data_IF_822362027898
#
_entry.id   IF_822362027898
#
_cell.length_a   1.000
_cell.length_b   1.000
_cell.length_c   1.000
_cell.angle_alpha   90.00
_cell.angle_beta   90.00
_cell.angle_gamma   90.00
#
_symmetry.space_group_name_H-M   'P 1'
#
loop_
_entity.id
_entity.type
_entity.pdbx_description
1 polymer ?
#
# COMPACT_ATOMS: atom_id res chain seq x y z
N UNK A 1 -17.49 -5.45 -17.96
CA UNK A 1 -18.50 -5.22 -16.62
C UNK A 1 -18.05 -6.98 -16.11
N UNK A 2 -18.53 -7.82 -17.00
CA UNK A 2 -18.33 -9.25 -16.60
C UNK A 2 -16.83 -9.56 -16.05
N UNK A 3 -16.19 -9.55 -16.96
CA UNK A 3 -14.04 -9.13 -16.55
C UNK A 3 -13.72 -8.52 -15.23
N UNK A 4 -14.52 -7.65 -15.13
CA UNK A 4 -13.87 -6.68 -13.95
C UNK A 4 -14.90 -7.32 -12.84
N UNK A 5 -15.90 -8.21 -12.91
CA UNK A 5 -16.37 -8.79 -11.71
C UNK A 5 -15.21 -9.95 -11.38
N UNK A 6 -15.41 -11.01 -12.27
CA UNK A 6 -14.61 -11.82 -12.34
C UNK A 6 -13.14 -11.81 -11.82
N UNK A 7 -12.25 -10.82 -12.37
CA UNK A 7 -10.98 -10.80 -11.85
C UNK A 7 -11.25 -9.71 -10.74
N UNK A 8 -12.00 -9.28 -9.92
CA UNK A 8 -12.11 -8.40 -8.72
C UNK A 8 -12.21 -10.05 -7.76
N UNK A 9 -13.37 -10.86 -8.33
CA UNK A 9 -13.48 -12.40 -6.91
C UNK A 9 -12.11 -12.92 -6.91
N UNK A 10 -11.67 -13.09 -8.04
CA UNK A 10 -10.14 -14.24 -8.21
C UNK A 10 -9.62 -13.38 -7.62
N UNK A 11 -9.30 -12.37 -6.95
CA UNK A 11 -7.85 -11.76 -6.79
C UNK A 11 -8.60 -11.70 -5.21
N UNK A 12 -9.53 -11.32 -5.08
CA UNK A 12 -9.78 -11.30 -3.35
C UNK A 12 -9.76 -12.76 -2.66
N UNK A 13 -10.30 -13.68 -3.57
CA UNK A 13 -10.23 -15.10 -2.98
C UNK A 13 -8.78 -15.65 -2.93
N UNK A 14 -7.77 -15.01 -3.38
CA UNK A 14 -6.34 -15.51 -3.60
C UNK A 14 -6.40 -14.65 -2.14
N UNK A 15 -6.01 -13.27 -2.01
CA UNK A 15 -5.35 -12.80 -0.73
C UNK A 15 -6.04 -13.65 0.45
N UNK A 16 -7.58 -13.63 0.27
CA UNK A 16 -7.99 -14.59 1.93
C UNK A 16 -7.83 -15.35 2.23
N UNK A 17 -7.40 -16.84 1.05
CA UNK A 17 -7.04 -17.71 0.95
C UNK A 17 -5.46 -17.85 1.95
N UNK A 18 -4.47 -16.77 1.53
CA UNK A 18 -3.05 -16.79 2.08
C UNK A 18 -3.34 -16.01 3.16
N UNK A 19 -4.05 -15.40 3.56
CA UNK A 19 -4.08 -14.54 4.85
C UNK A 19 -5.00 -14.97 5.96
N UNK A 20 -5.53 -16.26 6.00
CA UNK A 20 -7.07 -16.66 6.88
C UNK A 20 -6.21 -16.93 8.20
N UNK A 21 -5.38 -16.90 8.43
CA UNK A 21 -4.66 -17.11 9.77
C UNK A 21 -4.50 -15.60 10.38
N UNK A 22 -4.16 -15.11 9.78
CA UNK A 22 -3.89 -13.01 10.62
C UNK A 22 -5.61 -12.75 10.07
N UNK A 23 -6.21 -13.03 9.11
CA UNK A 23 -7.86 -12.23 9.82
C UNK A 23 -8.41 -13.01 10.44
N UNK A 24 -8.50 -13.85 11.08
CA UNK A 24 -8.53 -14.80 12.49
C UNK A 24 -8.22 -14.00 14.06
N UNK A 25 -6.94 -13.59 13.86
CA UNK A 25 -6.62 -12.82 14.34
C UNK A 25 -6.44 -11.54 14.86
N UNK A 26 -7.07 -10.76 13.86
CA UNK A 26 -6.62 -9.38 14.12
C UNK A 26 -8.29 -8.57 13.63
N UNK A 27 -8.70 -7.93 14.24
CA UNK A 27 -9.70 -7.31 14.33
C UNK A 27 -10.01 -6.17 13.12
N UNK A 28 -8.85 -5.38 12.99
CA UNK A 28 -8.32 -4.43 12.23
C UNK A 28 -8.46 -5.13 10.49
N UNK A 29 -7.76 -6.20 10.30
CA UNK A 29 -7.66 -6.93 9.32
C UNK A 29 -9.06 -7.53 8.76
N UNK A 30 -9.89 -7.67 9.99
CA UNK A 30 -11.52 -8.19 9.62
C UNK A 30 -12.31 -7.56 9.17
N UNK A 31 -11.94 -6.06 9.70
CA UNK A 31 -12.68 -4.64 8.85
C UNK A 31 -12.16 -4.25 7.88
N UNK A 32 -10.85 -4.44 7.35
CA UNK A 32 -10.29 -3.96 6.15
C UNK A 32 -10.33 -4.85 4.92
N UNK A 33 -10.64 -6.45 5.19
CA UNK A 33 -11.12 -7.05 4.80
C UNK A 33 -12.95 -6.87 3.98
N UNK A 34 -13.23 -6.63 5.02
CA UNK A 34 -14.88 -6.47 4.84
C UNK A 34 -15.16 -5.65 4.11
N UNK A 35 -14.66 -4.15 4.80
CA UNK A 35 -14.40 -3.10 3.24
C UNK A 35 -14.16 -3.46 2.43
N UNK A 36 -13.14 -4.16 1.88
CA UNK A 36 -12.20 -4.24 0.92
C UNK A 36 -13.82 -4.92 -0.39
N UNK A 37 -14.31 -5.68 0.44
CA UNK A 37 -15.22 -6.72 -0.45
C UNK A 37 -16.73 -5.97 -0.58
N UNK A 38 -17.32 -5.12 0.09
CA UNK A 38 -17.69 -4.46 0.41
C UNK A 38 -18.03 -3.06 -0.81
N UNK A 39 -16.76 -2.03 -0.51
CA UNK A 39 -16.67 -1.28 -1.46
C UNK A 39 -16.30 -2.06 -3.10
N UNK A 40 -15.41 -3.29 -3.34
CA UNK A 40 -15.77 -3.66 -4.35
C UNK A 40 -17.27 -4.43 -4.93
N UNK A 41 -17.98 -4.86 -4.32
CA UNK A 41 -19.10 -5.32 -4.39
C UNK A 41 -20.06 -4.11 -5.00
N UNK A 42 -19.99 -3.28 -4.23
CA UNK A 42 -20.66 -1.72 -4.71
C UNK A 42 -20.34 -1.33 -5.88
N UNK A 43 -18.91 -0.90 -6.19
CA UNK A 43 -18.52 -0.99 -7.76
C UNK A 43 -18.97 -1.45 -8.67
N UNK A 44 -18.74 -2.73 -8.31
CA UNK A 44 -19.09 -3.78 -9.63
C UNK A 44 -20.87 -3.97 -9.81
N UNK A 45 -21.66 -3.10 -8.75
CA UNK A 45 -23.06 -3.15 -9.43
C UNK A 45 -23.14 -1.63 -9.86
N UNK A 46 -22.68 -0.67 -9.49
CA UNK A 46 -22.41 0.42 -9.79
C UNK A 46 -22.00 0.15 -11.61
N UNK A 47 -21.18 -0.36 -11.79
CA UNK A 47 -20.74 -0.80 -13.05
C UNK A 47 -21.88 -1.94 -13.64
N UNK A 48 -22.49 -2.59 -13.74
CA UNK A 48 -23.49 -3.00 -14.15
C UNK A 48 -24.67 -2.20 -14.49
N UNK A 49 -24.75 -1.04 -13.34
CA UNK A 49 -25.91 -0.35 -14.00
C UNK A 49 -25.59 0.73 -14.99
N UNK A 50 -23.89 1.42 -14.75
CA UNK A 50 -24.06 2.00 -15.78
C UNK A 50 -23.80 1.76 -17.49
N UNK A 51 -23.91 0.01 -17.30
CA UNK A 51 -23.80 -0.94 -18.59
C UNK A 51 -24.89 -1.08 -18.79
N UNK A 52 -26.12 -0.77 -18.02
CA UNK A 52 -27.67 -1.02 -18.24
C UNK A 52 -28.07 0.07 -19.14
N UNK A 53 -27.15 1.18 -18.59
CA UNK A 53 -27.99 2.79 -19.06
C UNK A 53 -27.33 3.44 -20.44
N UNK A 54 -26.27 2.59 -21.07
CA UNK A 54 -25.38 2.59 -21.94
C UNK A 54 -26.00 1.59 -23.18
N UNK A 55 -26.86 0.30 -22.47
CA UNK A 55 -27.44 -0.01 -23.70
C UNK A 55 -28.71 -0.27 -23.96
N UNK A 56 -29.67 0.30 -23.30
CA UNK A 56 -30.93 0.45 -23.18
C UNK A 56 -31.07 2.32 -23.58
N UNK A 57 -30.77 3.06 -23.09
CA UNK A 57 -30.62 4.37 -23.22
C UNK A 57 -29.60 5.34 -24.27
N UNK A 58 -28.39 4.29 -24.17
CA UNK A 58 -27.37 4.81 -25.34
C UNK A 58 -26.32 6.63 -24.65
N UNK A 59 -26.49 6.57 -23.57
CA UNK A 59 -26.22 7.37 -22.49
C UNK A 59 -26.07 6.80 -21.15
N UNK A 60 -25.48 7.63 -19.99
CA UNK A 60 -24.96 7.49 -18.67
C UNK A 60 -24.79 8.86 -18.03
N UNK A 61 -25.41 8.60 -16.50
CA UNK A 61 -25.29 10.31 -15.79
C UNK A 61 -24.17 9.82 -15.09
N UNK A 62 -23.73 11.36 -15.05
CA UNK A 62 -22.25 11.91 -15.18
C UNK A 62 -22.32 11.36 -13.18
N UNK A 63 -23.08 11.24 -12.58
CA UNK A 63 -23.23 10.81 -10.74
C UNK A 63 -22.68 9.32 -10.51
N UNK A 64 -22.70 8.86 -11.49
CA UNK A 64 -22.92 6.96 -12.20
C UNK A 64 -21.39 7.75 -11.66
N UNK A 65 -20.49 8.12 -11.52
CA UNK A 65 -18.86 8.27 -12.16
C UNK A 65 -18.59 8.22 -10.35
N UNK A 66 -18.87 9.37 -10.12
CA UNK A 66 -18.61 9.90 -8.55
C UNK A 66 -18.15 9.06 -7.53
N UNK A 67 -19.09 7.59 -7.51
CA UNK A 67 -18.21 6.56 -6.49
C UNK A 67 -16.86 6.04 -7.39
N UNK A 68 -16.74 6.06 -8.29
CA UNK A 68 -15.64 5.41 -8.72
C UNK A 68 -14.26 6.72 -8.53
N UNK A 69 -14.75 7.10 -8.72
CA UNK A 69 -13.69 8.53 -7.91
C UNK A 69 -13.36 8.61 -6.09
N UNK A 70 -14.58 8.24 -5.84
CA UNK A 70 -14.55 8.86 -4.06
C UNK A 70 -13.92 7.43 -3.43
N UNK A 71 -14.87 6.38 -3.64
CA UNK A 71 -14.81 4.90 -3.08
C UNK A 71 -13.05 4.35 -3.15
N UNK A 72 -12.79 3.85 -3.93
CA UNK A 72 -11.54 3.38 -4.14
C UNK A 72 -10.30 4.30 -3.98
N UNK A 73 -10.16 5.50 -3.90
CA UNK A 73 -9.15 6.25 -3.82
C UNK A 73 -9.10 7.26 -2.02
N UNK A 74 -10.60 6.65 -1.44
CA UNK A 74 -10.55 6.85 0.27
C UNK A 74 -10.25 6.01 0.95
N UNK A 75 -11.06 4.71 0.19
CA UNK A 75 -10.39 3.47 1.05
C UNK A 75 -8.95 2.91 0.88
N UNK A 76 -8.15 3.29 -0.54
CA UNK A 76 -6.86 2.48 -0.36
C UNK A 76 -6.24 3.68 0.59
N UNK A 77 -6.70 5.27 0.72
CA UNK A 77 -5.60 6.15 1.59
C UNK A 77 -5.96 5.70 3.07
N UNK A 78 -7.23 5.51 2.90
CA UNK A 78 -7.38 4.51 4.46
C UNK A 78 -6.25 3.30 4.99
N UNK A 79 -6.05 2.58 3.80
CA UNK A 79 -5.76 1.70 4.09
C UNK A 79 -3.73 1.40 4.33
N UNK A 80 -3.09 2.66 3.49
CA UNK A 80 -2.16 2.85 3.59
C UNK A 80 -2.00 3.71 4.13
N UNK A 81 -2.93 5.05 4.64
CA UNK A 81 -2.47 5.35 6.13
C UNK A 81 -2.24 5.26 7.49
N UNK A 82 -3.38 3.90 7.45
CA UNK A 82 -3.14 3.24 8.34
C UNK A 82 -1.85 2.12 8.70
N UNK A 83 -1.42 1.90 7.62
CA UNK A 83 -0.17 1.15 7.42
C UNK A 83 1.21 1.84 7.97
N UNK A 84 0.89 3.37 7.10
CA UNK A 84 1.84 4.16 7.52
C UNK A 84 2.81 3.99 8.87
N UNK A 85 1.29 4.21 9.54
CA UNK A 85 1.81 4.45 10.91
C UNK A 85 2.34 3.08 11.35
N UNK A 86 1.92 1.93 11.24
CA UNK A 86 2.52 0.43 11.66
C UNK A 86 4.42 0.84 10.74
N UNK A 87 4.38 0.48 9.61
CA UNK A 87 5.71 1.26 9.61
C UNK A 87 6.38 2.54 10.34
N UNK A 88 6.21 3.53 10.88
CA UNK A 88 6.56 4.34 11.81
C UNK A 88 7.16 3.83 12.79
N UNK A 89 5.41 3.05 13.68
CA UNK A 89 6.37 2.11 14.48
C UNK A 89 7.60 1.40 14.70
N UNK A 90 7.46 0.10 13.49
CA UNK A 90 8.18 -0.25 13.60
C UNK A 90 9.78 0.30 13.59
N UNK A 91 9.75 1.12 12.44
CA UNK A 91 11.09 2.10 12.58
C UNK A 91 11.19 2.69 14.26
N UNK A 92 10.94 3.31 14.91
CA UNK A 92 10.61 3.74 15.84
C UNK A 92 11.10 2.60 16.84
N UNK A 93 10.66 1.32 16.43
CA UNK A 93 10.78 0.15 17.51
C UNK A 93 12.62 -0.27 17.19
N UNK A 94 12.78 -0.77 15.64
CA UNK A 94 14.09 -0.52 14.90
C UNK A 94 14.35 0.44 14.12
N UNK A 95 15.24 0.96 14.30
CA UNK A 95 16.10 2.02 13.39
C UNK A 95 16.88 1.12 12.47
N UNK A 96 17.06 0.22 12.52
CA UNK A 96 18.03 -0.43 11.28
C UNK A 96 17.79 -0.25 9.83
N UNK A 97 16.61 -0.11 9.58
CA UNK A 97 16.55 -0.05 8.48
C UNK A 97 15.54 0.85 7.57
N UNK A 98 16.37 2.08 7.14
CA UNK A 98 15.56 3.50 6.26
C UNK A 98 15.08 2.70 5.49
N UNK A 99 14.44 1.88 4.79
CA UNK A 99 14.08 1.00 3.75
C UNK A 99 12.19 1.24 4.29
N UNK A 100 12.40 0.53 5.98
CA UNK A 100 11.02 1.12 6.39
C UNK A 100 10.42 2.04 6.57
N UNK A 101 11.60 3.18 6.76
CA UNK A 101 11.25 4.70 7.13
C UNK A 101 10.56 5.17 5.48
N UNK A 102 11.17 4.75 4.34
CA UNK A 102 11.32 5.54 3.41
C UNK A 102 9.76 4.80 2.53
N UNK A 103 9.20 3.87 3.02
CA UNK A 103 7.91 2.62 2.84
C UNK A 103 6.87 3.44 3.47
N UNK A 104 7.19 3.86 4.86
CA UNK A 104 6.57 4.61 5.50
C UNK A 104 5.78 5.83 5.24
N UNK A 105 6.83 6.43 4.35
CA UNK A 105 6.77 7.98 3.99
C UNK A 105 6.58 7.81 2.80
N UNK A 106 6.31 7.04 1.93
CA UNK A 106 5.56 6.76 0.62
C UNK A 106 4.10 6.92 0.80
N UNK A 107 3.95 5.25 1.67
CA UNK A 107 2.65 5.22 2.07
C UNK A 107 1.85 6.68 2.72
N UNK A 108 2.46 7.31 3.49
CA UNK A 108 1.40 8.57 3.75
C UNK A 108 1.21 9.48 2.90
N UNK A 109 2.60 10.07 2.04
CA UNK A 109 2.35 10.86 0.65
C UNK A 109 0.79 9.45 0.05
N UNK A 110 1.14 9.17 -0.24
CA UNK A 110 0.20 8.33 -1.65
C UNK A 110 -1.10 8.50 -0.37
N UNK A 111 -1.47 8.48 0.53
CA UNK A 111 -2.54 8.80 1.36
C UNK A 111 -3.16 10.25 0.84
N UNK A 112 -2.38 10.82 1.03
CA UNK A 112 -2.52 12.29 1.26
C UNK A 112 -2.85 12.97 0.04
N UNK A 113 -1.84 12.40 -1.32
CA UNK A 113 -2.24 12.60 -2.55
C UNK A 113 -3.14 11.58 -3.69
N UNK A 114 -3.78 10.49 -3.04
CA UNK A 114 -5.15 10.28 -3.05
C UNK A 114 -6.87 10.74 -2.54
N UNK A 115 -6.44 11.77 -1.42
CA UNK A 115 -7.67 12.23 -1.07
C UNK A 115 -7.63 13.70 -1.53
N UNK A 116 -6.31 14.36 -2.50
CA UNK A 116 -6.50 15.37 -3.36
C UNK A 116 -6.58 14.99 -4.44
N UNK A 117 -6.14 14.08 -5.36
CA UNK A 117 -6.78 13.81 -6.53
C UNK A 117 -8.14 13.67 -6.69
N UNK A 118 -8.59 12.85 -5.36
CA UNK A 118 -10.01 12.47 -5.56
C UNK A 118 -10.86 13.52 -5.40
N UNK A 119 -10.60 14.68 -4.64
CA UNK A 119 -11.34 15.76 -4.24
C UNK A 119 -11.50 16.90 -5.37
N UNK A 120 -10.07 16.90 -6.49
CA UNK A 120 -10.21 17.46 -7.47
C UNK A 120 -10.77 16.83 -8.90
N UNK A 121 -11.10 15.48 -8.88
CA UNK A 121 -11.65 15.10 -9.87
C UNK A 121 -13.36 14.59 -9.55
N UNK A 122 -13.54 14.45 -8.26
CA UNK A 122 -14.88 14.87 -7.87
C UNK A 122 -15.39 16.10 -8.26
N UNK A 123 -14.53 17.38 -8.04
CA UNK A 123 -14.80 18.42 -8.34
C UNK A 123 -15.01 18.82 -9.79
N UNK A 124 -14.59 18.25 -10.42
CA UNK A 124 -14.37 18.07 -11.98
C UNK A 124 -15.63 17.79 -12.39
N UNK A 125 -15.85 16.42 -12.36
CA UNK A 125 -16.90 15.56 -12.55
C UNK A 125 -18.35 16.66 -12.40
N UNK A 126 -18.36 16.94 -11.29
CA UNK A 126 -19.87 17.53 -10.34
C UNK A 126 -20.31 18.80 -11.18
N UNK A 127 -18.99 20.05 -11.44
CA UNK A 127 -18.81 20.60 -11.61
C UNK A 127 -18.98 21.44 -13.16
N UNK A 128 -17.77 20.46 -13.96
CA UNK A 128 -17.71 21.09 -15.61
C UNK A 128 -17.95 20.01 -16.34
N UNK A 129 -18.46 18.78 -16.05
CA UNK A 129 -18.92 17.60 -16.93
C UNK A 129 -20.60 18.02 -17.37
N UNK A 130 -21.03 17.38 -18.71
CA UNK A 130 -22.48 17.47 -18.71
C UNK A 130 -23.41 16.67 -17.38
N UNK A 131 -24.66 16.72 -17.34
CA UNK A 131 -25.50 15.59 -16.73
C UNK A 131 -25.56 14.49 -17.26
N UNK A 132 -25.82 14.48 -18.67
CA UNK A 132 -25.91 13.38 -19.49
C UNK A 132 -24.32 13.02 -20.42
N UNK A 133 -24.02 11.78 -20.52
CA UNK A 133 -22.88 11.58 -21.14
C UNK A 133 -23.22 10.58 -22.20
N UNK A 134 -22.77 11.02 -23.77
CA UNK A 134 -23.12 9.89 -24.48
C UNK A 134 -22.00 10.34 -25.38
N UNK A 135 -22.38 9.39 -26.72
CA UNK A 135 -21.44 9.28 -27.60
C UNK A 135 -20.97 11.09 -28.42
N UNK A 136 -21.55 11.59 -28.20
CA UNK A 136 -21.43 12.98 -28.84
C UNK A 136 -20.78 13.85 -28.11
N UNK A 137 -20.77 13.53 -26.74
CA UNK A 137 -20.23 13.85 -25.56
C UNK A 137 -18.73 14.26 -25.72
N UNK A 138 -18.04 15.22 -26.16
CA UNK A 138 -16.75 15.92 -26.04
C UNK A 138 -16.01 15.91 -24.96
N UNK A 139 -14.65 14.71 -25.17
CA UNK A 139 -14.23 14.89 -23.97
C UNK A 139 -13.00 15.59 -24.17
N UNK A 140 -13.53 16.86 -22.97
CA UNK A 140 -12.29 18.09 -23.07
C UNK A 140 -11.48 17.74 -21.76
N UNK A 141 -10.02 18.09 -22.07
CA UNK A 141 -9.17 18.12 -21.03
C UNK A 141 -8.62 19.69 -20.17
N UNK A 142 -8.76 19.61 -19.49
CA UNK A 142 -8.67 21.15 -18.54
C UNK A 142 -7.23 21.92 -18.49
N UNK A 143 -7.15 22.72 -19.20
CA UNK A 143 -5.83 23.67 -18.62
C UNK A 143 -6.05 24.70 -17.94
N UNK A 144 -5.60 24.82 -16.70
CA UNK A 144 -5.92 26.04 -15.27
C UNK A 144 -4.91 26.79 -16.05
N UNK A 145 -5.10 28.37 -15.97
CA UNK A 145 -4.64 29.34 -16.09
C UNK A 145 -3.09 29.67 -15.36
N UNK A 146 -1.97 29.68 -15.83
CA UNK A 146 -1.04 29.41 -14.43
C UNK A 146 -1.11 30.43 -13.25
N UNK A 147 -0.79 29.96 -12.52
CA UNK A 147 -1.14 30.56 -10.76
C UNK A 147 -2.62 30.69 -10.15
N UNK A 148 -3.77 30.63 -10.92
CA UNK A 148 -4.34 29.98 -10.06
C UNK A 148 -4.57 28.84 -9.57
N UNK A 149 -5.34 28.84 -8.27
CA UNK A 149 -5.65 27.67 -7.36
C UNK A 149 -5.85 26.73 -8.02
N UNK A 150 -6.64 26.37 -8.96
CA UNK A 150 -6.65 24.88 -9.51
C UNK A 150 -5.54 24.54 -10.27
N UNK A 151 -4.34 25.46 -10.43
CA UNK A 151 -3.31 24.78 -11.18
C UNK A 151 -1.97 24.82 -9.97
N UNK A 152 -2.26 25.57 -9.25
CA UNK A 152 -1.07 25.29 -7.71
C UNK A 152 -2.21 23.68 -6.98
N UNK A 153 -3.13 23.54 -6.96
CA UNK A 153 -3.78 22.65 -6.77
C UNK A 153 -2.93 21.09 -6.84
N UNK A 154 -3.36 21.13 -8.62
CA UNK A 154 -3.08 19.94 -9.24
C UNK A 154 -1.30 19.83 -9.34
N UNK A 155 -0.71 21.17 -9.39
CA UNK A 155 0.65 20.69 -8.79
C UNK A 155 1.26 20.53 -8.01
N UNK A 156 0.31 20.76 -7.05
CA UNK A 156 0.74 20.08 -5.24
C UNK A 156 0.79 18.76 -5.72
N UNK A 157 -0.71 18.29 -6.24
CA UNK A 157 -1.00 16.59 -6.25
C UNK A 157 0.48 15.79 -6.84
N UNK A 158 0.63 16.90 -8.56
CA UNK A 158 1.69 16.20 -8.92
C UNK A 158 3.16 16.00 -8.01
N UNK A 159 3.47 17.10 -7.14
CA UNK A 159 4.30 17.06 -6.41
C UNK A 159 4.73 15.80 -5.06
N UNK A 160 3.42 15.72 -4.51
CA UNK A 160 3.16 14.85 -3.61
C UNK A 160 3.38 13.16 -4.56
N UNK A 161 2.88 12.66 -5.41
CA UNK A 161 3.09 12.07 -6.59
C UNK A 161 4.35 11.74 -6.58
N UNK A 162 5.10 12.41 -7.38
CA UNK A 162 6.79 12.41 -7.19
C UNK A 162 7.55 12.16 -6.13
N UNK A 163 7.05 12.92 -4.88
CA UNK A 163 7.61 12.88 -3.58
C UNK A 163 7.27 11.27 -3.06
N UNK A 164 6.18 10.39 -3.83
CA UNK A 164 6.10 9.10 -3.29
C UNK A 164 6.63 8.23 -4.10
N UNK A 165 6.88 8.53 -5.17
CA UNK A 165 7.75 7.66 -6.43
C UNK A 165 8.96 7.78 -5.78
N UNK A 166 9.99 8.86 -5.58
CA UNK A 166 11.55 8.92 -4.89
C UNK A 166 11.24 8.12 -3.65
N UNK A 167 10.30 7.86 -3.10
CA UNK A 167 10.58 7.43 -1.62
C UNK A 167 10.39 5.86 -1.69
N UNK A 168 9.69 5.44 -2.51
CA UNK A 168 9.51 4.14 -3.03
C UNK A 168 10.91 3.64 -3.88
N UNK A 169 11.01 4.35 -4.89
CA UNK A 169 12.25 4.29 -5.91
C UNK A 169 13.68 4.02 -4.82
N UNK A 170 13.74 4.63 -3.75
CA UNK A 170 15.08 5.25 -2.92
C UNK A 170 14.63 3.74 -2.24
N UNK A 171 13.99 3.55 -2.02
CA UNK A 171 13.79 2.44 -0.66
C UNK A 171 13.58 0.86 -1.45
N UNK A 172 13.54 0.82 -2.75
CA UNK A 172 13.50 -0.50 -3.70
C UNK A 172 15.38 -0.43 -4.49
N UNK A 173 15.56 0.51 -4.39
CA UNK A 173 17.36 0.66 -4.59
C UNK A 173 17.99 -0.08 -2.73
N UNK A 174 17.51 0.68 -2.25
CA UNK A 174 18.62 -0.10 -0.84
C UNK A 174 17.68 -0.89 -0.29
N UNK A 175 16.33 -1.99 -0.51
CA UNK A 175 15.98 -3.34 -0.78
C UNK A 175 17.01 -4.49 -1.63
N UNK A 176 16.94 -3.77 -3.41
CA UNK A 176 17.73 -4.80 -4.03
C UNK A 176 19.06 -4.66 -3.90
N UNK A 177 20.19 -3.54 -3.36
CA UNK A 177 21.28 -3.38 -3.36
C UNK A 177 21.82 -4.52 -2.84
N UNK A 178 21.64 -4.96 -1.65
CA UNK A 178 22.72 -6.09 -1.51
C UNK A 178 22.54 -7.79 -2.46
N UNK A 179 21.72 -8.01 -2.83
CA UNK A 179 21.63 -8.43 -4.01
C UNK A 179 22.08 -8.58 -5.32
N UNK A 180 22.64 -6.92 -5.85
CA UNK A 180 23.25 -6.50 -6.67
C UNK A 180 24.37 -7.11 -7.20
N UNK A 181 25.25 -8.02 -6.28
CA UNK A 181 26.68 -9.03 -7.02
C UNK A 181 25.76 -10.38 -7.56
N UNK A 182 24.91 -11.01 -6.94
CA UNK A 182 24.24 -11.68 -7.54
C UNK A 182 23.50 -11.60 -8.70
N UNK A 183 22.59 -10.38 -8.83
CA UNK A 183 22.20 -10.05 -10.07
C UNK A 183 23.51 -9.41 -11.13
N UNK A 184 24.34 -9.25 -11.39
CA UNK A 184 25.11 -8.18 -11.72
C UNK A 184 25.13 -6.99 -11.93
N UNK A 185 26.54 -6.21 -11.18
CA UNK A 185 26.08 -4.66 -10.70
C UNK A 185 25.74 -4.32 -12.26
N UNK A 186 26.31 -4.13 -13.34
CA UNK A 186 25.52 -3.23 -14.25
C UNK A 186 24.58 -3.62 -14.69
N UNK A 187 23.53 -4.90 -14.69
CA UNK A 187 22.65 -5.53 -14.98
C UNK A 187 21.37 -4.73 -14.07
N UNK A 188 22.34 -4.59 -12.58
CA UNK A 188 21.21 -4.03 -11.22
C UNK A 188 21.24 -2.74 -11.70
N UNK A 189 21.75 -1.60 -12.10
CA UNK A 189 22.09 -0.11 -12.11
C UNK A 189 21.13 0.32 -13.54
N UNK A 190 21.43 -1.00 -14.41
CA UNK A 190 20.51 -0.57 -15.82
C UNK A 190 18.94 -0.72 -15.12
N UNK A 191 18.61 -1.84 -14.15
CA UNK A 191 17.55 -2.14 -13.89
C UNK A 191 17.10 -0.68 -12.93
N UNK A 192 17.71 -0.60 -12.41
CA UNK A 192 16.92 1.02 -11.70
C UNK A 192 17.24 2.11 -12.14
N UNK A 193 17.99 2.51 -13.32
CA UNK A 193 17.75 3.52 -14.47
C UNK A 193 16.53 3.22 -14.94
N UNK A 194 15.68 2.25 -15.17
CA UNK A 194 14.88 2.74 -16.35
C UNK A 194 13.66 3.50 -15.36
N UNK A 195 13.17 3.04 -14.53
CA UNK A 195 12.16 3.92 -13.96
C UNK A 195 12.51 5.02 -14.01
N UNK A 196 13.71 5.68 -13.46
CA UNK A 196 14.27 7.06 -13.60
C UNK A 196 14.05 7.60 -14.40
N UNK A 197 14.48 6.90 -16.02
CA UNK A 197 13.69 7.42 -17.16
C UNK A 197 12.20 7.94 -17.27
N UNK A 198 11.83 6.59 -17.19
CA UNK A 198 10.35 6.58 -16.86
C UNK A 198 9.75 7.69 -16.72
N UNK A 199 10.30 7.87 -14.96
CA UNK A 199 9.63 9.39 -14.54
C UNK A 199 10.08 10.77 -15.61
N UNK A 200 11.90 10.53 -16.11
CA UNK A 200 11.69 11.94 -16.67
C UNK A 200 10.97 12.05 -17.76
N UNK A 201 10.46 11.21 -18.44
CA UNK A 201 9.55 10.98 -19.73
C UNK A 201 8.11 11.90 -19.56
N UNK A 202 7.71 11.85 -17.60
CA UNK A 202 6.62 12.77 -17.55
C UNK A 202 6.63 14.24 -17.64
N UNK A 203 8.05 14.62 -16.98
CA UNK A 203 8.53 15.78 -16.74
C UNK A 203 8.86 16.60 -18.35
N UNK A 204 8.28 16.09 -19.56
CA UNK A 204 8.69 16.69 -20.92
C UNK A 204 8.06 17.87 -21.41
N UNK A 205 6.67 17.61 -20.85
CA UNK A 205 6.02 18.59 -21.10
C UNK A 205 6.04 19.46 -20.33
N UNK A 206 6.34 19.67 -18.95
CA UNK A 206 6.90 20.50 -18.02
C UNK A 206 8.16 21.54 -18.32
N UNK A 207 8.85 20.90 -19.39
CA UNK A 207 10.11 21.27 -19.96
C UNK A 207 10.16 22.16 -21.24
N UNK A 208 8.69 22.25 -21.47
CA UNK A 208 8.37 22.95 -23.36
C UNK A 208 9.07 21.72 -24.28
N UNK A 209 9.34 21.00 -23.73
CA UNK A 209 10.25 19.61 -25.31
C UNK A 209 9.24 19.25 -26.22
N UNK A 210 7.85 18.95 -25.93
CA UNK A 210 6.95 18.68 -26.51
C UNK A 210 5.84 20.02 -26.33
N UNK A 211 5.11 20.18 -27.28
CA UNK A 211 4.02 20.91 -27.59
C UNK A 211 2.67 20.29 -27.22
N UNK A 212 1.80 19.90 -26.07
CA UNK A 212 0.82 19.04 -25.72
C UNK A 212 -0.14 20.43 -26.08
N UNK A 213 -0.36 21.29 -26.90
CA UNK A 213 -1.06 22.34 -26.89
C UNK A 213 -2.92 22.08 -27.59
N UNK A 214 -2.49 20.46 -27.92
CA UNK A 214 -3.75 19.65 -29.03
C UNK A 214 -4.07 18.86 -28.16
N UNK A 215 -5.48 18.46 -28.10
CA UNK A 215 -6.04 17.18 -27.77
C UNK A 215 -5.60 16.06 -27.89
N UNK A 216 -5.05 15.70 -29.64
CA UNK A 216 -4.39 14.31 -29.43
C UNK A 216 -2.97 14.20 -29.21
N UNK A 217 -2.00 15.38 -29.19
CA UNK A 217 -0.98 15.78 -27.64
C UNK A 217 -1.12 15.26 -26.89
N UNK A 218 -2.03 15.64 -25.62
CA UNK A 218 -2.69 15.39 -24.79
C UNK A 218 -3.09 13.34 -24.30
N UNK A 219 -4.03 13.07 -25.42
CA UNK A 219 -4.02 12.16 -25.62
C UNK A 219 -2.99 11.19 -25.50
N UNK A 220 -1.85 11.05 -26.46
CA UNK A 220 -0.59 10.56 -26.52
C UNK A 220 0.16 10.38 -25.14
N UNK A 221 0.01 11.70 -24.59
CA UNK A 221 1.00 12.14 -23.05
C UNK A 221 0.18 11.29 -22.19
N UNK A 222 -1.04 11.03 -21.92
CA UNK A 222 -1.59 10.13 -20.88
C UNK A 222 -1.68 8.68 -21.01
N UNK A 223 -1.67 8.00 -22.29
CA UNK A 223 -1.17 6.63 -23.15
C UNK A 223 -0.04 6.30 -22.35
N UNK A 224 1.01 6.91 -23.02
CA UNK A 224 2.16 6.91 -22.25
C UNK A 224 2.67 7.10 -20.70
N UNK A 225 2.21 7.58 -20.55
CA UNK A 225 1.81 8.23 -18.96
C UNK A 225 1.60 6.53 -17.86
N UNK A 226 0.28 5.73 -18.52
CA UNK A 226 -0.23 4.76 -18.14
C UNK A 226 0.99 3.92 -18.41
N UNK A 227 1.84 3.94 -19.86
CA UNK A 227 2.66 2.37 -19.76
C UNK A 227 3.98 2.80 -19.16
N UNK A 228 4.66 3.89 -18.88
CA UNK A 228 5.32 4.79 -17.74
C UNK A 228 5.06 3.86 -16.57
N UNK A 229 4.10 4.00 -15.74
CA UNK A 229 3.34 3.87 -14.41
C UNK A 229 3.56 2.16 -14.36
N UNK A 230 3.30 1.28 -15.26
CA UNK A 230 2.76 -0.07 -16.05
C UNK A 230 4.54 -0.50 -15.74
N UNK A 231 5.93 0.09 -16.12
CA UNK A 231 6.81 -0.64 -16.14
C UNK A 231 7.57 -0.29 -14.64
N UNK A 232 7.47 1.09 -14.03
CA UNK A 232 7.23 1.72 -12.14
C UNK A 232 7.08 0.39 -11.98
N UNK A 233 5.25 0.30 -11.60
CA UNK A 233 5.01 -0.77 -10.96
C UNK A 233 5.58 -2.36 -10.96
N UNK A 234 6.00 -2.97 -12.54
CA UNK A 234 6.49 -4.09 -12.80
C UNK A 234 7.97 -4.55 -11.65
N UNK A 235 8.59 -3.00 -12.00
CA UNK A 235 9.97 -3.17 -10.98
C UNK A 235 10.27 -3.18 -9.71
N UNK A 236 9.20 -2.26 -9.20
CA UNK A 236 8.49 -2.44 -7.57
C UNK A 236 8.59 -3.56 -7.48
N UNK A 237 7.15 -4.54 -7.89
CA UNK A 237 6.75 -5.41 -7.93
C UNK A 237 7.87 -6.92 -7.99
N UNK A 238 9.20 -6.61 -9.11
CA UNK A 238 9.76 -7.58 -8.94
C UNK A 238 10.90 -7.86 -8.21
N UNK A 239 11.14 -6.33 -7.34
CA UNK A 239 12.39 -6.40 -6.44
C UNK A 239 11.69 -7.90 -4.95
N UNK A 240 10.28 -7.08 -4.96
CA UNK A 240 9.63 -8.58 -3.94
C UNK A 240 9.77 -9.60 -4.46
N UNK A 241 9.72 -10.05 -6.45
CA UNK A 241 9.43 -11.77 -6.31
C UNK A 241 11.13 -11.62 -6.65
N UNK A 242 11.83 -11.26 -6.96
CA UNK A 242 13.11 -11.87 -6.64
C UNK A 242 13.37 -12.28 -4.87
N UNK A 243 13.13 -11.34 -4.59
CA UNK A 243 13.34 -11.60 -2.98
C UNK A 243 12.86 -13.42 -2.69
N UNK A 244 11.59 -12.95 -2.80
CA UNK A 244 10.55 -14.48 -2.96
C UNK A 244 11.35 -15.63 -3.35
N UNK A 245 12.19 -15.73 -4.78
CA UNK A 245 12.66 -16.46 -5.04
C UNK A 245 14.20 -17.62 -4.15
N UNK A 246 14.23 -16.31 -2.98
CA UNK A 246 16.02 -16.25 -2.39
C UNK A 246 15.24 -17.51 -0.93
N UNK A 247 14.00 -17.37 -1.14
CA UNK A 247 13.25 -18.06 0.15
C UNK A 247 12.90 -19.40 -0.34
N UNK A 248 12.68 -20.52 0.45
CA UNK A 248 12.35 -21.92 0.58
C UNK A 248 11.05 -22.15 0.33
N UNK A 249 10.38 -22.97 -0.73
CA UNK A 249 9.45 -22.86 -1.50
C UNK A 249 7.99 -23.07 -0.67
N UNK A 250 8.67 -23.76 0.65
CA UNK A 250 7.19 -24.42 1.46
C UNK A 250 7.10 -23.16 2.66
N UNK A 251 8.26 -21.82 2.59
CA UNK A 251 8.05 -21.06 3.37
C UNK A 251 6.95 -19.95 3.04
N UNK A 252 6.39 -19.80 3.88
CA UNK A 252 5.00 -18.80 3.98
C UNK A 252 5.42 -17.39 3.62
N UNK A 253 6.53 -17.12 4.13
CA UNK A 253 6.65 -15.41 3.44
C UNK A 253 6.95 -15.28 1.98
N UNK A 254 7.27 -16.65 1.91
CA UNK A 254 8.05 -16.26 -0.03
C UNK A 254 6.05 -16.03 -0.89
N UNK A 255 4.90 -16.95 -0.17
CA UNK A 255 4.04 -16.36 -0.64
C UNK A 255 3.24 -15.32 -0.26
N UNK A 256 3.18 -14.47 0.67
CA UNK A 256 3.54 -13.25 1.17
C UNK A 256 4.09 -12.25 0.02
N UNK A 257 6.01 -12.63 0.08
CA UNK A 257 6.32 -11.34 -1.10
C UNK A 257 5.57 -11.37 -2.89
N UNK A 258 4.89 -12.69 -2.54
CA UNK A 258 4.94 -12.93 -4.38
C UNK A 258 3.89 -11.99 -4.53
N UNK A 259 2.50 -11.98 -3.19
CA UNK A 259 1.35 -11.01 -3.15
C UNK A 259 1.87 -9.91 -2.98
N UNK A 260 2.98 -8.95 -2.12
CA UNK A 260 3.28 -7.71 -2.34
C UNK A 260 3.80 -7.32 -3.53
N UNK A 261 4.64 -8.21 -4.52
CA UNK A 261 4.65 -7.97 -5.94
C UNK A 261 3.78 -7.82 -6.52
N UNK A 262 2.65 -8.79 -6.76
CA UNK A 262 1.59 -8.13 -7.62
C UNK A 262 0.69 -6.98 -7.33
N UNK A 263 0.45 -6.84 -5.87
CA UNK A 263 0.61 -5.87 -5.39
C UNK A 263 1.01 -4.40 -5.37
N UNK A 264 1.74 -4.25 -6.07
CA UNK A 264 3.08 -3.05 -6.73
C UNK A 264 2.44 -2.81 -7.89
N UNK A 265 2.76 -3.76 -8.86
CA UNK A 265 2.29 -4.15 -9.78
C UNK A 265 0.64 -3.40 -10.62
N UNK A 266 -0.50 -3.97 -10.09
CA UNK A 266 -1.68 -3.47 -9.55
C UNK A 266 -2.01 -2.17 -9.40
N UNK A 267 -1.03 -1.60 -8.27
CA UNK A 267 -1.25 -0.81 -7.85
C UNK A 267 -0.89 0.60 -8.86
N UNK A 268 0.05 0.18 -9.34
CA UNK A 268 0.39 1.69 -10.14
C UNK A 268 0.20 1.40 -11.06
N UNK A 269 -0.30 0.51 -11.94
CA UNK A 269 -1.33 0.93 -12.84
C UNK A 269 -3.05 1.49 -12.96
N UNK A 270 -2.98 0.79 -11.52
CA UNK A 270 -4.55 1.41 -11.20
C UNK A 270 -4.85 2.71 -10.72
N UNK A 271 -3.38 3.32 -9.79
CA UNK A 271 -3.01 4.65 -9.69
C UNK A 271 -3.27 5.42 -10.41
N UNK A 272 -2.91 5.44 -11.54
CA UNK A 272 -2.77 6.36 -12.60
C UNK A 272 -4.28 6.86 -13.04
N UNK A 273 -5.25 5.90 -13.14
CA UNK A 273 -6.14 5.61 -14.14
C UNK A 273 -7.33 6.64 -12.98
N UNK A 274 -8.39 7.41 -13.94
CA UNK A 274 -9.35 8.62 -13.53
C UNK A 274 -10.04 8.01 -14.23
N UNK A 275 -11.79 8.30 -13.87
CA UNK A 275 -12.41 8.96 -14.92
C UNK A 275 -13.23 9.78 -14.95
N UNK A 276 -12.49 11.14 -14.90
CA UNK A 276 -12.95 12.44 -14.66
C UNK A 276 -13.09 12.94 -16.07
N UNK A 277 -12.91 12.58 -17.27
CA UNK A 277 -12.38 12.66 -18.73
C UNK A 277 -14.18 12.50 -19.02
N UNK A 278 -14.69 11.57 -18.49
CA UNK A 278 -15.92 11.12 -18.33
C UNK A 278 -16.50 10.76 -20.26
N UNK A 279 -15.12 10.08 -20.49
CA UNK A 279 -15.20 8.78 -21.75
C UNK A 279 -16.63 8.27 -21.91
N UNK A 280 -17.51 8.35 -23.61
CA UNK A 280 -17.91 7.63 -23.54
C UNK A 280 -17.55 6.00 -24.18
N UNK A 281 -17.29 5.04 -24.06
CA UNK A 281 -17.94 4.43 -22.53
C UNK A 281 -16.97 4.67 -21.92
N UNK A 282 -17.03 4.45 -20.19
CA UNK A 282 -16.42 5.12 -19.29
C UNK A 282 -15.51 4.10 -19.56
N UNK A 283 -13.76 4.48 -20.00
CA UNK A 283 -12.96 3.88 -19.53
C UNK A 283 -12.38 4.08 -17.75
N UNK A 284 -11.35 3.27 -17.46
CA UNK A 284 -11.02 3.07 -16.20
C UNK A 284 -11.63 2.52 -15.21
N UNK A 285 -12.61 2.24 -15.12
CA UNK A 285 -14.02 1.99 -14.06
C UNK A 285 -13.25 0.23 -13.77
N UNK A 286 -12.46 -0.57 -14.30
CA UNK A 286 -11.73 -1.62 -13.62
C UNK A 286 -10.63 -1.49 -13.31
N UNK A 287 -9.88 -0.26 -13.76
CA UNK A 287 -8.78 -0.10 -12.83
C UNK A 287 -8.53 0.39 -11.40
N UNK A 288 -9.66 1.52 -11.60
CA UNK A 288 -10.82 2.31 -9.98
C UNK A 288 -10.86 1.04 -9.17
N UNK A 289 -11.48 0.03 -9.69
CA UNK A 289 -11.88 -1.04 -8.62
C UNK A 289 -10.95 -1.46 -8.26
N UNK A 290 -9.74 -1.75 -8.95
CA UNK A 290 -8.68 -2.85 -8.85
C UNK A 290 -7.28 -2.07 -7.84
N UNK A 291 -7.37 -0.77 -7.36
CA UNK A 291 -6.68 0.50 -7.02
C UNK A 291 -7.03 -0.35 -5.64
N UNK A 292 -8.04 -0.26 -4.83
CA UNK A 292 -8.48 -0.76 -3.80
C UNK A 292 -7.50 -2.53 -3.30
N UNK A 293 -8.20 -3.40 -4.12
CA UNK A 293 -7.32 -4.93 -3.76
C UNK A 293 -6.09 -4.71 -3.74
N UNK A 294 -5.24 -3.96 -4.73
CA UNK A 294 -3.95 -3.60 -4.73
C UNK A 294 -3.34 -3.14 -3.53
N UNK A 295 -3.76 -2.17 -3.20
CA UNK A 295 -3.30 -1.67 -1.83
C UNK A 295 -3.46 -2.40 -0.61
N UNK A 296 -4.67 -3.85 -0.38
CA UNK A 296 -4.71 -4.98 0.24
C UNK A 296 -3.62 -5.97 -0.30
N UNK A 297 -3.51 -6.09 -1.27
CA UNK A 297 -2.30 -7.20 -1.62
C UNK A 297 -0.88 -6.64 -0.88
N UNK A 298 -0.77 -5.35 -0.95
CA UNK A 298 0.71 -5.24 -0.78
C UNK A 298 0.78 -4.67 1.07
N UNK A 299 -0.50 -4.14 1.74
CA UNK A 299 -0.42 -4.13 2.67
C UNK A 299 -0.30 -5.37 3.57
N UNK A 300 -1.42 -6.01 3.23
CA UNK A 300 -1.25 -7.98 3.65
C UNK A 300 -0.31 -8.46 4.02
N UNK A 301 0.36 -8.47 2.88
CA UNK A 301 2.00 -9.46 2.42
C UNK A 301 2.86 -8.89 3.29
N UNK A 302 3.00 -6.80 3.25
CA UNK A 302 3.91 -6.79 4.49
C UNK A 302 3.72 -7.44 5.71
N UNK A 303 2.71 -7.04 5.96
CA UNK A 303 2.50 -7.19 7.38
C UNK A 303 2.14 -8.12 8.08
N UNK A 304 1.63 -9.69 6.95
CA UNK A 304 2.13 -10.86 7.31
C UNK A 304 2.92 -11.78 7.05
N UNK A 305 4.05 -11.24 6.66
CA UNK A 305 5.95 -11.28 6.48
C UNK A 305 6.25 -10.86 7.99
N UNK A 306 5.92 -9.37 8.22
CA UNK A 306 6.18 -9.25 9.78
C UNK A 306 6.01 -9.80 10.63
N UNK A 307 4.68 -9.98 10.79
CA UNK A 307 3.93 -11.38 11.86
C UNK A 307 4.90 -12.71 11.74
N UNK A 308 4.86 -13.38 10.59
CA UNK A 308 5.60 -14.38 10.57
C UNK A 308 7.03 -14.41 10.90
N UNK A 309 7.79 -13.40 10.71
CA UNK A 309 9.09 -13.12 11.06
C UNK A 309 9.24 -13.01 12.50
N UNK A 310 8.34 -11.94 13.47
CA UNK A 310 8.58 -11.83 14.67
C UNK A 310 8.19 -13.33 15.52
N UNK A 311 7.23 -14.26 15.11
CA UNK A 311 6.97 -14.82 15.88
C UNK A 311 7.73 -16.37 16.02
N UNK A 312 8.94 -16.04 14.57
CA UNK A 312 9.18 -17.77 14.52
C UNK A 312 10.79 -17.63 14.14
N UNK A 313 11.82 -17.83 15.42
CA UNK A 313 13.18 -17.91 15.35
C UNK A 313 13.79 -18.63 14.24
N UNK A 314 13.73 -19.49 14.00
CA UNK A 314 13.53 -20.58 12.68
C UNK A 314 13.61 -19.26 11.29
N UNK A 315 12.55 -18.94 10.86
CA UNK A 315 12.42 -17.89 9.79
C UNK A 315 12.90 -16.64 9.99
N UNK A 316 13.08 -16.02 11.06
CA UNK A 316 13.94 -15.18 11.28
C UNK A 316 15.12 -15.75 11.12
N UNK A 317 16.15 -16.43 11.53
CA UNK A 317 17.40 -16.96 11.03
C UNK A 317 17.21 -17.24 9.79
N UNK A 318 16.63 -18.06 9.56
CA UNK A 318 16.85 -18.31 7.66
C UNK A 318 16.85 -16.98 6.81
N UNK A 319 15.61 -16.09 7.32
CA UNK A 319 15.66 -14.47 6.66
C UNK A 319 17.06 -14.12 6.64
N UNK A 320 17.37 -14.01 7.77
CA UNK A 320 18.71 -13.43 8.11
C UNK A 320 20.16 -14.15 7.35
N UNK A 321 19.91 -15.40 6.88
CA UNK A 321 20.93 -15.93 6.44
C UNK A 321 21.07 -15.78 5.06
N UNK A 322 19.60 -15.24 4.53
CA UNK A 322 19.52 -15.14 2.89
C UNK A 322 19.96 -13.74 2.37
N UNK A 323 19.71 -12.78 3.85
CA UNK A 323 20.04 -11.87 3.53
C UNK A 323 21.33 -11.40 4.17
N UNK A 324 22.21 -11.04 2.83
CA UNK A 324 23.65 -11.08 2.74
C UNK A 324 24.06 -9.53 3.93
N UNK A 325 23.41 -9.16 4.66
CA UNK A 325 23.67 -7.88 5.58
C UNK A 325 22.29 -8.52 6.85
N UNK A 326 22.75 -7.43 8.08
CA UNK A 326 22.02 -7.74 9.19
C UNK A 326 20.61 -6.64 9.30
N UNK A 327 21.03 -5.53 8.04
CA UNK A 327 19.70 -4.04 8.18
C UNK A 327 19.01 -4.62 6.81
N UNK A 328 18.35 -5.79 6.65
CA UNK A 328 17.36 -6.02 5.43
C UNK A 328 16.12 -5.99 6.31
N UNK A 329 15.41 -5.23 5.18
CA UNK A 329 14.03 -4.98 5.23
C UNK A 329 12.96 -5.94 6.13
N UNK A 330 13.01 -6.91 5.83
CA UNK A 330 12.24 -8.01 6.42
C UNK A 330 12.66 -8.38 7.91
N UNK A 331 13.96 -8.56 8.22
CA UNK A 331 14.41 -8.48 9.51
C UNK A 331 14.38 -7.44 10.13
N UNK A 332 14.50 -6.26 9.71
CA UNK A 332 13.87 -5.35 10.27
C UNK A 332 12.36 -4.89 10.87
N UNK A 333 11.15 -5.33 9.65
CA UNK A 333 9.91 -5.26 9.95
C UNK A 333 9.18 -6.60 11.15
N UNK A 334 10.15 -7.76 10.96
CA UNK A 334 10.33 -8.52 11.81
C UNK A 334 10.74 -8.10 13.07
N UNK A 335 11.35 -7.47 13.46
CA UNK A 335 12.51 -7.36 14.50
C UNK A 335 10.84 -5.69 15.39
N UNK A 336 11.06 -5.12 14.12
CA UNK A 336 10.02 -3.87 14.62
C UNK A 336 8.80 -4.25 15.37
N UNK A 337 8.12 -5.39 14.67
CA UNK A 337 6.93 -5.77 15.20
C UNK A 337 6.99 -7.09 16.86
N UNK A 338 8.29 -7.44 16.59
CA UNK A 338 8.53 -8.37 17.62
C UNK A 338 9.00 -7.35 19.04
N UNK A 339 9.99 -6.53 19.08
CA UNK A 339 9.94 -5.55 19.78
C UNK A 339 8.74 -4.49 20.48
N UNK A 340 7.90 -3.82 19.76
CA UNK A 340 6.84 -3.41 19.80
C UNK A 340 5.67 -4.66 20.51
N UNK A 341 6.06 -5.66 20.16
CA UNK A 341 4.77 -6.69 21.04
C UNK A 341 4.98 -7.11 22.48
N UNK A 342 6.41 -7.12 22.25
CA UNK A 342 7.20 -7.43 23.88
C UNK A 342 6.68 -5.84 24.53
N UNK A 343 7.06 -4.63 24.38
CA UNK A 343 6.75 -3.70 24.89
C UNK A 343 5.87 -3.31 25.51
N UNK A 344 4.28 -3.68 24.51
CA UNK A 344 3.11 -3.43 24.65
C UNK A 344 2.76 -4.48 25.62
N UNK A 345 3.23 -5.76 25.77
CA UNK A 345 3.27 -6.65 26.65
C UNK A 345 3.43 -6.73 28.23
N UNK A 346 4.77 -5.84 28.10
CA UNK A 346 5.36 -5.33 29.53
C UNK A 346 4.40 -4.19 29.80
N UNK A 347 4.29 -2.81 28.97
CA UNK A 347 3.57 -2.41 29.72
C UNK A 347 1.88 -2.72 30.14
N UNK A 348 1.26 -3.24 29.48
CA UNK A 348 -0.09 -4.07 29.55
C UNK A 348 0.51 -4.99 31.17
N UNK A 349 1.13 -5.59 31.38
CA UNK A 349 1.59 -6.22 32.55
C UNK A 349 2.06 -5.33 33.82
N UNK A 350 2.37 -3.83 33.97
CA UNK A 350 2.94 -3.08 34.25
C UNK A 350 1.40 -2.24 34.92
N UNK A 351 0.61 -1.94 33.81
CA UNK A 351 -0.65 -1.46 34.23
C UNK A 351 -1.39 -2.58 35.27
N UNK A 352 -1.69 -3.90 35.27
CA UNK A 352 -1.96 -4.96 35.98
C UNK A 352 -1.39 -4.78 36.96
N UNK A 353 -0.34 -5.05 37.33
CA UNK A 353 0.72 -5.09 38.51
C UNK A 353 0.36 -4.07 39.44
N UNK A 354 0.50 -2.43 38.83
CA UNK A 354 0.20 -1.26 39.32
C UNK A 354 -1.52 -1.61 40.16
N UNK A 355 -2.35 -1.53 39.65
CA UNK A 355 -3.62 -2.07 39.72
C UNK A 355 -3.66 -2.97 40.67
N UNK A 356 -3.10 -3.98 40.76
CA UNK A 356 -3.51 -4.76 41.71
C UNK A 356 -2.29 -4.49 43.00
N UNK A 357 -1.13 -3.34 43.09
CA UNK A 357 -0.34 -3.14 44.40
C UNK A 357 -1.19 -1.84 44.82
N UNK A 358 -1.59 -1.32 43.80
CA UNK A 358 -2.81 0.12 44.77
C UNK A 358 -4.03 -0.72 45.61
N UNK A 359 -4.69 -1.80 44.87
CA UNK A 359 -5.44 -2.28 45.72
C UNK A 359 -4.90 -3.56 47.14
N UNK A 360 -3.93 -3.79 47.10
CA UNK A 360 -3.44 -4.78 48.38
C UNK A 360 -2.91 -3.59 49.12
N UNK A 361 -2.45 -2.26 48.64
CA UNK A 361 -2.46 -0.99 49.71
C UNK A 361 -3.61 -0.89 50.78
N UNK A 362 -4.44 -0.68 49.67
CA UNK A 362 -5.76 -0.21 50.13
C UNK A 362 -6.22 -1.31 51.24
N UNK A 363 -6.24 -2.67 50.95
CA UNK A 363 -6.67 -3.88 51.70
C UNK A 363 -6.05 -4.11 52.43
N UNK A 364 -4.75 -3.74 52.82
CA UNK A 364 -3.64 -4.14 53.69
C UNK A 364 -2.68 -3.28 54.30
N UNK A 365 -2.77 -2.24 53.94
CA UNK A 365 -2.14 -1.01 54.54
C UNK A 365 -0.56 -1.25 54.01
N UNK A 366 -0.34 -2.22 53.16
CA UNK A 366 1.52 -2.58 52.96
C UNK A 366 1.64 -1.88 51.42
N UNK A 367 2.46 -0.98 51.60
CA UNK A 367 3.16 -0.52 50.47
C UNK A 367 4.10 -1.59 49.50
N UNK A 368 4.23 -2.09 48.94
CA UNK A 368 5.19 -2.95 47.68
C UNK A 368 6.23 -2.22 47.28
N UNK A 369 7.32 -2.45 47.75
CA UNK A 369 8.44 -1.75 47.04
C UNK A 369 8.73 -2.12 45.95
N UNK A 370 8.80 -2.81 44.64
CA UNK A 370 9.20 -3.44 43.66
C UNK A 370 9.38 -2.02 42.88
N UNK A 371 11.08 -2.06 42.91
CA UNK A 371 11.44 -1.16 41.79
C UNK A 371 10.81 -1.13 40.39
N UNK A 372 10.61 -0.09 39.68
CA UNK A 372 10.09 -0.19 38.80
C UNK A 372 10.84 -0.35 37.48
N UNK A 373 12.08 -0.39 37.63
CA UNK A 373 13.27 -0.89 36.80
C UNK A 373 13.52 -1.87 36.88
N UNK A 374 13.49 -2.65 38.32
CA UNK A 374 13.77 -3.89 38.19
C UNK A 374 12.58 -5.18 37.46
N UNK A 375 11.38 -4.29 37.70
CA UNK A 375 10.24 -5.65 37.35
C UNK A 375 10.19 -5.19 35.31
N UNK A 376 10.59 -4.09 35.18
CA UNK A 376 11.05 -3.98 33.53
C UNK A 376 12.12 -5.00 33.06
N UNK A 377 13.13 -5.12 33.52
CA UNK A 377 13.94 -5.61 32.67
C UNK A 377 13.45 -7.47 33.32
N UNK A 378 13.10 -7.60 34.08
CA UNK A 378 12.56 -9.24 34.70
C UNK A 378 11.53 -9.38 33.65
N UNK A 379 10.19 -8.72 33.42
CA UNK A 379 9.16 -8.59 32.61
C UNK A 379 9.70 -8.50 31.37
N UNK A 380 10.68 -8.05 30.81
CA UNK A 380 11.09 -8.19 29.19
C UNK A 380 12.10 -9.97 29.01
N UNK A 381 12.50 -9.74 29.89
CA UNK A 381 13.51 -11.05 29.72
C UNK A 381 12.10 -13.02 30.14
N UNK A 382 11.10 -12.51 30.98
CA UNK A 382 9.73 -13.26 31.30
C UNK A 382 9.03 -13.34 29.56
N UNK A 383 9.15 -12.25 29.37
CA UNK A 383 7.98 -12.22 27.56
C UNK A 383 8.89 -12.59 26.46
N UNK A 384 10.12 -12.15 26.56
CA UNK A 384 11.05 -12.89 25.59
C UNK A 384 11.09 -14.72 25.77
N UNK A 385 11.23 -15.08 26.67
CA UNK A 385 11.30 -16.65 27.31
C UNK A 385 9.85 -16.94 26.66
N UNK A 386 8.84 -16.65 27.12
CA UNK A 386 7.79 -16.81 27.01
C UNK A 386 7.26 -17.36 25.41
N UNK A 387 7.73 -16.24 24.70
CA UNK A 387 7.68 -16.00 23.49
C UNK A 387 8.88 -16.98 22.62
N UNK A 388 9.90 -16.94 23.48
CA UNK A 388 10.50 -17.87 22.68
C UNK A 388 9.53 -19.74 22.98
N UNK A 389 9.11 -19.55 24.30
CA UNK A 389 8.97 -21.11 24.17
C UNK A 389 7.25 -21.35 23.95
N UNK A 390 6.22 -20.62 23.68
CA UNK A 390 5.28 -20.40 22.48
C UNK A 390 5.83 -20.59 21.02
N UNK A 391 6.34 -20.73 20.46
CA UNK A 391 7.25 -20.80 19.69
C UNK A 391 7.68 -22.36 19.62
N UNK A 392 8.16 -22.84 20.29
CA UNK A 392 8.63 -24.36 20.16
C UNK A 392 7.62 -25.60 20.48
N UNK A 393 6.17 -25.16 20.85
CA UNK A 393 4.94 -25.88 21.19
C UNK A 393 4.34 -25.92 19.64
N UNK A 394 4.69 -24.70 18.64
CA UNK A 394 4.02 -24.92 17.46
C UNK A 394 4.66 -25.65 16.00
N UNK A 395 5.92 -26.22 16.80
CA UNK A 395 7.02 -26.58 15.51
C UNK A 395 6.79 -28.38 16.02
N UNK A 396 5.93 -28.63 17.19
CA UNK A 396 5.72 -30.00 17.26
C UNK A 396 3.96 -30.48 16.77
#
# INVERSE_FOLDING_TARGET
MVVLSLTFYIFYKDVKSVNKNILNTSILFRAIDKSVLFVGTILIIISFFILSEILFNSYYYKSSLLPFTILPNFLSSLIFGIFSFKFFQWYKNNRESYVVLLFGLAFIIFCFSNIFVSVGDAYLISTHKSELIDPSTEVTYYDFEEGSFFNVYFDLYAFLDLGMFFCFYLGSILMLYPYSRKIGRTKFWLLMLIPLISQLFTLVDSFNIMDTDTDENLFYFYLVSIWEQALVGFLFGFVFWKISKQIDEDNPIRKYLRMVGLGFILFYISNQSSVFLSSYPPFGLLCLTMLTISAYFVVTGLYSSAISISQNLNLRKSIKKISLNDANFLSSIGKGEMEGTVKKTVSNLKNIINEQEKEMEEKTGIETQLSTNEMEDYLQQVVEETLKVRNKKKSN
#
